data_IF_262353616449
#
_entry.id   IF_262353616449
#
_cell.length_a   1.000
_cell.length_b   1.000
_cell.length_c   1.000
_cell.angle_alpha   90.00
_cell.angle_beta   90.00
_cell.angle_gamma   90.00
#
_symmetry.space_group_name_H-M   'P 1'
#
loop_
_entity.id
_entity.type
_entity.pdbx_description
1 polymer ?
#
# COMPACT_ATOMS: atom_id res chain seq x y z
N UNK A 1 -24.79 -0.66 -16.16
CA UNK A 1 -23.89 -0.10 -14.92
C UNK A 1 -23.88 -1.09 -13.92
N UNK A 2 -22.53 -1.36 -13.30
CA UNK A 2 -22.63 -2.50 -11.93
C UNK A 2 -22.29 -1.83 -11.22
N UNK A 3 -23.03 -2.24 -10.08
CA UNK A 3 -22.82 -1.19 -8.78
C UNK A 3 -21.68 -2.37 -8.41
N UNK A 4 -20.94 -2.89 -8.59
CA UNK A 4 -20.03 -3.62 -7.92
C UNK A 4 -18.26 -2.86 -8.12
N UNK A 5 -17.75 -3.61 -7.29
CA UNK A 5 -16.20 -2.85 -7.50
C UNK A 5 -15.29 -4.12 -6.86
N UNK A 6 -14.25 -3.71 -7.15
CA UNK A 6 -13.30 -4.56 -6.78
C UNK A 6 -12.24 -4.14 -5.10
N UNK A 7 -12.01 -5.00 -4.27
CA UNK A 7 -11.03 -4.83 -2.87
C UNK A 7 -9.99 -4.50 -3.95
N UNK A 8 -8.97 -3.58 -3.27
CA UNK A 8 -7.73 -2.89 -4.23
C UNK A 8 -6.34 -4.24 -3.87
N UNK A 9 -6.79 -4.68 -2.30
CA UNK A 9 -5.71 -5.63 -2.25
C UNK A 9 -6.21 -6.87 -2.45
N UNK A 10 -7.15 -7.54 -2.50
CA UNK A 10 -7.47 -9.43 -3.00
C UNK A 10 -7.80 -8.84 -4.76
N UNK A 11 -8.73 -8.00 -5.26
CA UNK A 11 -8.89 -7.80 -6.12
C UNK A 11 -10.42 -8.53 -6.57
N UNK A 12 -11.36 -8.94 -5.14
CA UNK A 12 -12.08 -9.83 -5.12
C UNK A 12 -13.77 -8.88 -5.47
N UNK A 13 -14.47 -9.32 -6.35
CA UNK A 13 -15.45 -7.78 -6.93
C UNK A 13 -17.09 -7.99 -5.65
N UNK A 14 -17.59 -6.97 -5.25
CA UNK A 14 -18.49 -7.25 -4.48
C UNK A 14 -18.71 -6.05 -4.42
N UNK A 15 -20.41 -5.58 -4.03
CA UNK A 15 -20.73 -4.63 -4.15
C UNK A 15 -20.79 -3.25 -3.30
N UNK A 16 -20.40 -1.97 -3.72
CA UNK A 16 -19.67 -1.04 -3.16
C UNK A 16 -20.27 -0.75 -1.99
N UNK A 17 -21.58 -1.34 -1.13
CA UNK A 17 -21.46 -1.39 0.09
C UNK A 17 -20.95 -2.31 1.21
N UNK A 18 -20.32 -3.19 0.64
CA UNK A 18 -19.42 -4.36 1.36
C UNK A 18 -17.95 -3.63 1.62
N UNK A 19 -17.61 -2.66 1.18
CA UNK A 19 -16.06 -2.29 0.41
C UNK A 19 -15.83 -1.00 1.98
N UNK A 20 -14.80 -0.73 2.97
CA UNK A 20 -14.39 0.47 3.58
C UNK A 20 -12.94 0.51 2.77
N UNK A 21 -13.00 1.52 3.39
CA UNK A 21 -11.49 2.99 3.22
C UNK A 21 -10.87 2.32 4.11
N UNK A 22 -9.41 2.18 3.34
CA UNK A 22 -8.29 1.85 4.17
C UNK A 22 -7.14 3.19 3.84
N UNK A 23 -6.67 3.11 4.63
CA UNK A 23 -5.38 4.38 4.35
C UNK A 23 -3.55 3.51 4.23
N UNK A 24 -3.45 4.00 2.92
CA UNK A 24 -2.40 3.44 2.46
C UNK A 24 -1.58 3.64 3.55
N UNK A 25 -1.12 4.73 4.17
CA UNK A 25 0.11 4.69 5.37
C UNK A 25 -1.13 4.99 6.28
N UNK A 26 -0.96 4.48 7.50
CA UNK A 26 -2.03 4.30 8.51
C UNK A 26 -2.02 5.56 8.99
N UNK A 27 -3.20 6.22 9.59
CA UNK A 27 -3.29 7.59 9.95
C UNK A 27 -2.38 7.48 11.60
N UNK A 28 -2.21 6.19 12.51
CA UNK A 28 -1.12 6.66 13.54
C UNK A 28 -0.24 6.76 12.81
N UNK A 29 0.52 6.47 11.99
CA UNK A 29 1.89 6.69 11.56
C UNK A 29 1.75 8.03 10.74
N UNK A 30 1.04 8.80 10.41
CA UNK A 30 0.89 9.76 10.23
C UNK A 30 0.47 9.86 8.87
N UNK A 31 -0.50 9.07 8.40
CA UNK A 31 -1.31 9.08 7.12
C UNK A 31 -2.60 9.91 7.46
N UNK A 32 -2.45 10.78 6.31
CA UNK A 32 -3.03 11.29 6.26
C UNK A 32 -5.00 11.22 5.08
N UNK A 33 -6.02 11.93 4.96
CA UNK A 33 -7.39 11.58 4.26
C UNK A 33 -7.14 12.04 2.86
N UNK A 34 -6.45 12.11 2.38
CA UNK A 34 -6.15 12.31 0.86
C UNK A 34 -6.45 11.42 0.23
N UNK A 35 -7.27 11.55 -0.79
CA UNK A 35 -8.05 10.65 -2.06
C UNK A 35 -6.39 9.52 -2.52
N UNK A 36 -5.38 9.96 -2.36
CA UNK A 36 -4.27 9.25 -2.22
C UNK A 36 -3.70 8.57 -1.68
N UNK A 37 -4.27 8.55 -0.38
CA UNK A 37 -3.97 7.84 0.91
C UNK A 37 -5.21 6.86 1.19
N UNK A 38 -5.95 6.83 0.16
CA UNK A 38 -7.60 6.48 0.76
C UNK A 38 -7.45 5.85 -0.43
N UNK A 39 -7.91 3.98 0.17
CA UNK A 39 -8.09 3.21 -0.71
C UNK A 39 -9.33 2.35 -0.71
N UNK A 40 -9.93 1.59 -1.68
CA UNK A 40 -11.46 0.84 -1.26
C UNK A 40 -11.19 -0.76 -1.25
N UNK A 41 -11.45 -1.29 0.39
CA UNK A 41 -10.85 -2.74 0.28
C UNK A 41 -12.06 -3.26 1.14
N UNK A 42 -12.23 -4.76 0.86
CA UNK A 42 -12.97 -5.91 1.30
C UNK A 42 -12.72 -5.65 3.27
N UNK A 43 -13.87 -6.05 3.77
CA UNK A 43 -13.46 -5.98 5.40
C UNK A 43 -12.19 -6.62 6.11
N UNK A 44 -12.42 -8.16 5.55
CA UNK A 44 -11.37 -9.06 5.97
C UNK A 44 -10.17 -8.34 5.55
N UNK A 45 -9.60 -7.97 4.62
CA UNK A 45 -8.43 -6.98 4.05
C UNK A 45 -8.17 -6.17 4.78
N UNK A 46 -9.22 -5.02 5.22
CA UNK A 46 -8.53 -3.83 6.17
C UNK A 46 -8.43 -5.00 7.99
N UNK A 47 -9.13 -5.58 8.37
CA UNK A 47 -9.06 -5.98 9.19
C UNK A 47 -7.51 -7.03 9.39
N UNK A 48 -7.31 -7.77 7.97
CA UNK A 48 -6.22 -8.23 8.38
C UNK A 48 -4.79 -7.60 8.52
N UNK A 49 -5.08 -5.97 7.26
CA UNK A 49 -4.01 -5.53 7.64
C UNK A 49 -3.53 -4.46 9.01
N UNK A 50 -4.91 -3.99 9.18
CA UNK A 50 -4.92 -3.41 10.91
C UNK A 50 -3.62 -2.00 10.65
N UNK A 51 -2.81 -1.86 11.09
CA UNK A 51 -1.92 -0.87 11.17
C UNK A 51 -0.33 -1.04 10.85
N UNK A 52 -0.35 -2.33 10.11
CA UNK A 52 0.89 -2.89 9.57
C UNK A 52 1.10 -1.62 8.17
N UNK A 53 2.41 -1.76 8.24
CA UNK A 53 2.86 -1.20 7.16
C UNK A 53 2.66 -2.30 5.85
N UNK A 54 2.17 -0.90 4.69
CA UNK A 54 1.94 -2.38 3.29
C UNK A 54 2.49 -3.50 2.96
N UNK A 55 3.84 -3.26 2.74
CA UNK A 55 4.74 -4.18 1.74
C UNK A 55 5.38 -5.24 3.24
N UNK A 56 5.07 -4.89 4.61
CA UNK A 56 5.16 -5.68 5.92
C UNK A 56 4.23 -7.04 5.72
N UNK A 57 2.75 -6.47 5.81
CA UNK A 57 1.51 -7.09 5.22
C UNK A 57 1.66 -7.89 4.38
N UNK A 58 1.72 -7.11 2.90
CA UNK A 58 2.06 -8.30 1.61
C UNK A 58 3.08 -9.36 1.96
N UNK A 59 4.40 -9.27 2.52
CA UNK A 59 5.27 -9.88 2.69
C UNK A 59 5.43 -10.62 3.79
N UNK A 60 4.44 -10.64 4.99
CA UNK A 60 4.47 -11.65 6.32
C UNK A 60 3.56 -12.71 5.96
N UNK A 61 1.82 -11.87 5.76
CA UNK A 61 0.78 -12.47 6.36
C UNK A 61 0.16 -12.91 4.31
N UNK A 62 0.10 -12.46 3.64
CA UNK A 62 0.16 -12.70 2.27
C UNK A 62 0.58 -13.53 1.27
N UNK A 63 2.26 -13.19 1.43
CA UNK A 63 3.17 -13.59 0.81
C UNK A 63 3.18 -13.60 -0.68
N UNK A 64 3.07 -12.36 -0.76
CA UNK A 64 2.65 -12.19 -2.11
C UNK A 64 3.07 -10.25 -2.38
N UNK A 65 3.34 -10.12 -3.97
CA UNK A 65 3.67 -8.59 -4.20
C UNK A 65 2.06 -7.79 -4.51
N UNK A 66 2.14 -6.77 -4.01
CA UNK A 66 0.97 -5.91 -4.07
C UNK A 66 0.52 -5.65 -5.71
N UNK A 67 -0.73 -5.56 -5.52
CA UNK A 67 -1.07 -5.32 -7.04
C UNK A 67 -0.17 -3.94 -7.59
N UNK A 68 -0.25 -3.60 -9.31
CA UNK A 68 0.54 -2.94 -9.50
C UNK A 68 0.04 -1.13 -8.81
N UNK A 69 -1.61 -1.53 -9.22
CA UNK A 69 -2.18 -0.04 -8.55
C UNK A 69 -2.14 0.09 -6.99
N UNK A 70 -1.88 -0.93 -6.12
CA UNK A 70 -1.66 -0.79 -5.09
C UNK A 70 0.14 0.17 -4.78
N UNK A 71 0.69 -0.77 -5.32
CA UNK A 71 2.35 -0.12 -5.20
C UNK A 71 2.74 0.66 -5.56
N UNK A 72 1.91 1.57 -6.79
CA UNK A 72 1.46 2.91 -7.31
C UNK A 72 1.41 3.84 -6.61
N UNK A 73 0.10 3.40 -5.21
CA UNK A 73 -0.43 4.63 -4.41
C UNK A 73 0.66 4.49 -3.74
N UNK A 74 1.12 3.40 -3.28
CA UNK A 74 2.05 3.50 -1.96
C UNK A 74 3.44 4.26 -2.18
N UNK A 75 3.99 4.16 -2.99
CA UNK A 75 5.33 4.60 -3.58
C UNK A 75 4.94 6.17 -3.97
N UNK A 76 3.67 6.78 -4.43
CA UNK A 76 3.13 7.67 -4.86
C UNK A 76 3.38 8.90 -2.85
N UNK A 77 2.72 7.79 -2.16
CA UNK A 77 2.79 8.57 -0.88
C UNK A 77 3.88 8.66 0.06
N UNK A 78 5.12 7.60 -0.22
CA UNK A 78 6.23 7.38 0.29
C UNK A 78 7.20 9.12 -0.67
N UNK A 79 6.90 8.97 -1.89
CA UNK A 79 7.45 10.50 -2.27
C UNK A 79 6.96 11.69 -1.84
N UNK A 80 5.55 11.84 -1.64
CA UNK A 80 5.47 12.82 -1.32
C UNK A 80 5.21 13.25 0.51
N UNK A 81 5.66 12.21 1.34
CA UNK A 81 5.70 12.43 2.04
C UNK A 81 7.17 12.59 2.06
N UNK A 82 8.26 11.74 1.51
CA UNK A 82 9.49 12.52 1.48
C UNK A 82 9.95 13.76 1.05
N UNK A 83 8.72 14.31 0.10
CA UNK A 83 9.43 16.27 -0.32
C UNK A 83 8.31 16.53 1.10
N UNK A 84 7.71 16.42 1.64
CA UNK A 84 7.01 17.60 2.48
C UNK A 84 8.42 17.51 3.50
N UNK A 85 8.91 16.77 4.03
CA UNK A 85 9.49 16.59 5.31
C UNK A 85 10.98 16.86 4.99
N UNK A 86 11.08 17.53 3.48
CA UNK A 86 12.45 17.56 3.42
C UNK A 86 13.84 16.22 3.51
N UNK A 87 13.41 15.03 2.97
CA UNK A 87 14.26 13.91 3.65
C UNK A 87 14.51 13.10 2.21
N UNK A 88 14.55 13.58 1.03
CA UNK A 88 14.57 13.04 -0.50
C UNK A 88 16.26 12.67 -0.17
N UNK A 89 17.16 13.67 0.25
CA UNK A 89 18.25 12.95 0.22
C UNK A 89 18.94 12.21 1.25
N UNK A 90 18.28 12.08 2.38
CA UNK A 90 18.82 11.24 2.97
C UNK A 90 18.95 10.26 2.55
N UNK A 91 20.65 9.31 3.15
CA UNK A 91 21.16 8.28 2.41
C UNK A 91 20.34 6.90 3.20
N UNK A 92 20.24 5.84 2.82
CA UNK A 92 19.70 4.68 3.13
C UNK A 92 20.97 4.34 4.41
N UNK A 93 21.56 4.05 4.56
CA UNK A 93 22.61 4.11 5.86
C UNK A 93 21.68 4.77 7.37
N UNK A 94 21.07 5.70 6.93
CA UNK A 94 20.37 6.84 7.83
C UNK A 94 19.01 6.86 7.66
N UNK A 95 18.46 5.73 6.71
CA UNK A 95 17.26 6.08 7.68
C UNK A 95 16.47 5.18 8.40
N UNK A 96 16.92 4.89 9.15
CA UNK A 96 16.96 3.78 10.48
C UNK A 96 17.02 4.80 11.81
N UNK A 97 16.79 6.24 11.02
CA UNK A 97 17.28 7.39 12.04
C UNK A 97 16.21 8.18 12.36
N UNK A 98 15.18 7.90 11.53
CA UNK A 98 14.02 8.49 11.14
C UNK A 98 12.52 7.84 11.54
N UNK A 99 11.34 8.27 11.95
CA UNK A 99 10.59 8.08 12.15
C UNK A 99 9.64 8.41 10.85
N UNK A 100 9.46 6.88 10.24
CA UNK A 100 9.36 7.13 8.76
C UNK A 100 7.58 6.45 9.01
N UNK A 101 6.73 6.88 8.15
CA UNK A 101 5.05 5.99 8.29
C UNK A 101 5.15 4.50 7.03
N UNK A 102 6.09 4.13 6.85
CA UNK A 102 6.53 3.51 6.11
C UNK A 102 7.81 2.56 6.64
N UNK A 103 8.01 1.10 6.18
CA UNK A 103 8.73 0.46 6.68
C UNK A 103 9.70 0.26 5.53
N UNK A 104 10.79 0.75 5.64
CA UNK A 104 11.84 0.85 4.18
C UNK A 104 12.59 -0.88 3.95
N UNK A 105 12.40 -1.25 4.78
CA UNK A 105 13.09 -2.57 4.77
C UNK A 105 12.53 -3.30 4.29
N UNK A 106 10.94 -3.38 4.13
CA UNK A 106 10.06 -3.93 3.33
C UNK A 106 9.84 -3.89 1.25
N UNK A 107 10.62 -2.66 1.30
CA UNK A 107 10.60 -2.10 -0.06
C UNK A 107 11.39 -2.81 -0.64
N UNK A 108 11.04 -3.09 -1.87
CA UNK A 108 11.84 -4.18 -2.54
C UNK A 108 12.54 -3.36 -3.51
N UNK A 109 14.15 -4.20 -3.34
CA UNK A 109 15.14 -3.70 -3.56
C UNK A 109 15.44 -3.77 -5.66
N UNK A 110 14.79 -4.44 -6.03
CA UNK A 110 14.46 -4.34 -7.01
C UNK A 110 12.85 -4.90 -7.24
N UNK A 111 12.01 -4.80 -8.84
CA UNK A 111 10.96 -4.60 -9.10
C UNK A 111 10.72 -6.28 -9.77
N UNK A 112 9.71 -6.92 -9.30
CA UNK A 112 9.11 -8.14 -9.81
C UNK A 112 9.35 -7.79 -11.60
N UNK A 113 9.28 -9.20 -12.10
CA UNK A 113 8.88 -8.89 -13.83
C UNK A 113 7.53 -8.83 -13.68
N UNK A 114 7.57 -7.96 -14.89
CA UNK A 114 5.97 -7.50 -15.31
C UNK A 114 4.92 -8.86 -14.96
N UNK A 115 5.48 -9.94 -15.30
CA UNK A 115 4.23 -11.28 -15.49
C UNK A 115 3.52 -11.40 -13.71
N UNK A 116 4.82 -10.96 -12.97
CA UNK A 116 4.18 -11.06 -11.71
C UNK A 116 2.96 -10.37 -11.03
N UNK A 117 3.04 -9.32 -11.79
CA UNK A 117 1.83 -8.37 -11.28
C UNK A 117 0.47 -8.37 -12.58
N UNK A 118 0.51 -8.81 -13.57
CA UNK A 118 -0.33 -8.95 -13.99
C UNK A 118 -1.41 -10.11 -13.66
N UNK A 119 -2.99 -9.80 -13.82
CA UNK A 119 -3.69 -11.23 -13.47
C UNK A 119 -3.82 -11.86 -15.17
N UNK A 120 -3.57 -12.96 -14.55
CA UNK A 120 -3.70 -14.51 -15.56
C UNK A 120 -3.35 -13.97 -16.85
N UNK A 121 -1.97 -14.11 -16.38
CA UNK A 121 -0.91 -13.74 -17.53
C UNK A 121 -0.62 -15.15 -18.41
N UNK A 122 -1.64 -15.61 -18.10
CA UNK A 122 -1.91 -17.32 -18.92
C UNK A 122 -2.13 -17.25 -20.19
#
# INVERSE_FOLDING_TARGET
ISDNNHCWYCGKEMPVSQLTRDHVFPRSKGGGNDMDNIIMVCKSCNSSKGKMDLFEWYSEVRKEYPPLNVLIHYLKNIYLYCVENDIMETQIEDLDDLQLPFNWHYIPTKFPEPEEYLPNNN
#
